data_IF_699516006158
#
_entry.id   IF_699516006158
#
_cell.length_a   1.000
_cell.length_b   1.000
_cell.length_c   1.000
_cell.angle_alpha   90.00
_cell.angle_beta   90.00
_cell.angle_gamma   90.00
#
_symmetry.space_group_name_H-M   'P 1'
#
loop_
_entity.id
_entity.type
_entity.pdbx_description
1 polymer ?
#
# COMPACT_ATOMS: atom_id res chain seq x y z
N UNK A 1 -37.55 -16.64 32.07
CA UNK A 1 -37.58 -14.97 31.78
C UNK A 1 -36.98 -14.43 30.68
N UNK A 2 -36.36 -15.07 29.62
CA UNK A 2 -36.67 -14.32 28.56
C UNK A 2 -36.03 -12.96 28.61
N UNK A 3 -34.76 -12.98 28.50
CA UNK A 3 -33.81 -11.90 27.82
C UNK A 3 -34.39 -12.40 26.20
N UNK A 4 -35.19 -11.65 25.20
CA UNK A 4 -35.31 -12.24 23.90
C UNK A 4 -33.95 -11.88 23.01
N UNK A 5 -33.62 -12.72 22.17
CA UNK A 5 -33.53 -12.33 20.73
C UNK A 5 -33.58 -10.90 20.55
N UNK A 6 -32.03 -10.02 20.84
CA UNK A 6 -32.05 -8.64 20.02
C UNK A 6 -31.25 -9.52 18.56
N UNK A 7 -31.69 -9.79 17.32
CA UNK A 7 -31.94 -9.80 16.40
C UNK A 7 -31.60 -8.57 15.86
N UNK A 8 -30.50 -8.15 15.47
CA UNK A 8 -30.27 -6.12 15.14
C UNK A 8 -28.73 -6.50 13.95
N UNK A 9 -29.17 -6.42 12.93
CA UNK A 9 -27.95 -6.73 11.82
C UNK A 9 -27.54 -5.59 11.03
N UNK A 10 -26.77 -4.86 12.01
CA UNK A 10 -26.29 -3.62 11.80
C UNK A 10 -24.70 -3.48 11.55
N UNK A 11 -23.75 -4.82 11.95
CA UNK A 11 -22.45 -4.90 11.27
C UNK A 11 -21.96 -4.91 9.66
N UNK A 12 -21.23 -3.86 9.84
CA UNK A 12 -20.48 -4.11 8.55
C UNK A 12 -20.26 -5.33 7.88
N UNK A 13 -19.56 -5.93 8.52
CA UNK A 13 -18.85 -7.36 8.41
C UNK A 13 -20.48 -8.21 7.93
N UNK A 14 -21.15 -8.55 8.46
CA UNK A 14 -21.84 -9.73 8.76
C UNK A 14 -22.99 -8.78 7.38
N UNK A 15 -23.46 -7.76 6.74
CA UNK A 15 -24.43 -7.16 5.84
C UNK A 15 -23.49 -8.10 4.55
N UNK A 16 -21.74 -8.02 4.60
CA UNK A 16 -20.99 -8.29 3.47
C UNK A 16 -20.52 -9.89 3.14
N UNK A 17 -21.03 -10.72 4.61
CA UNK A 17 -20.72 -12.11 4.34
C UNK A 17 -21.56 -12.88 4.58
N UNK A 18 -22.79 -12.38 5.09
CA UNK A 18 -24.07 -13.13 4.98
C UNK A 18 -24.30 -13.84 3.78
N UNK A 19 -25.05 -15.36 4.21
CA UNK A 19 -25.19 -16.51 2.76
C UNK A 19 -23.75 -16.37 1.60
N UNK A 20 -22.87 -15.74 2.26
CA UNK A 20 -21.61 -16.14 1.34
C UNK A 20 -20.46 -16.98 2.03
N UNK A 21 -20.40 -17.44 2.93
CA UNK A 21 -19.72 -18.03 4.05
C UNK A 21 -20.66 -18.96 4.66
N UNK A 22 -19.91 -19.85 5.60
CA UNK A 22 -20.71 -20.64 5.97
C UNK A 22 -21.33 -20.03 7.61
N UNK A 23 -22.45 -20.47 7.87
CA UNK A 23 -22.91 -19.96 8.72
C UNK A 23 -22.21 -20.09 10.35
N UNK A 24 -22.00 -20.98 10.31
CA UNK A 24 -20.76 -21.44 11.86
C UNK A 24 -19.86 -20.55 11.69
N UNK A 25 -19.28 -20.18 10.43
CA UNK A 25 -18.09 -19.36 10.66
C UNK A 25 -18.46 -17.40 11.05
N UNK A 26 -20.00 -17.41 10.41
CA UNK A 26 -20.44 -16.16 10.25
C UNK A 26 -21.01 -15.95 11.65
N UNK A 27 -21.62 -16.75 11.92
CA UNK A 27 -21.92 -16.78 13.53
C UNK A 27 -21.09 -17.42 14.49
N UNK A 28 -19.74 -17.29 14.60
CA UNK A 28 -18.70 -17.92 15.31
C UNK A 28 -18.56 -16.90 16.34
N UNK A 29 -18.07 -17.78 17.54
CA UNK A 29 -18.13 -16.80 18.89
C UNK A 29 -18.25 -15.49 19.17
N UNK A 30 -19.37 -14.75 20.05
CA UNK A 30 -19.32 -13.32 19.88
C UNK A 30 -19.11 -12.67 18.83
N UNK A 31 -19.86 -11.48 18.69
CA UNK A 31 -20.16 -10.62 17.77
C UNK A 31 -18.38 -9.53 17.61
N UNK A 32 -17.79 -9.96 19.01
CA UNK A 32 -16.86 -8.48 18.80
C UNK A 32 -15.37 -9.56 18.40
N UNK A 33 -15.22 -11.04 18.16
CA UNK A 33 -14.30 -11.54 17.25
C UNK A 33 -14.36 -10.73 16.27
N UNK A 34 -15.51 -10.82 15.18
CA UNK A 34 -15.54 -9.83 13.54
C UNK A 34 -15.16 -8.70 14.40
N UNK A 35 -15.13 -8.13 15.11
CA UNK A 35 -15.40 -6.74 15.10
C UNK A 35 -14.11 -6.54 15.41
N UNK A 36 -12.47 -7.05 15.32
CA UNK A 36 -11.22 -6.84 15.14
C UNK A 36 -11.15 -7.15 13.37
N UNK A 37 -12.11 -7.58 12.71
CA UNK A 37 -11.35 -7.63 11.42
C UNK A 37 -11.74 -6.47 10.40
N UNK A 38 -10.95 -5.40 10.37
CA UNK A 38 -10.05 -4.54 9.52
C UNK A 38 -11.43 -4.20 8.69
N UNK A 39 -12.12 -3.62 7.91
CA UNK A 39 -13.28 -3.09 7.16
C UNK A 39 -12.14 -3.50 5.35
N UNK A 40 -11.24 -3.30 5.43
CA UNK A 40 -10.14 -3.38 4.20
C UNK A 40 -10.13 -4.72 4.07
N UNK A 41 -10.07 -5.74 5.07
CA UNK A 41 -9.88 -7.19 4.86
C UNK A 41 -10.92 -8.02 4.05
N UNK A 42 -12.04 -7.38 5.12
CA UNK A 42 -13.23 -8.09 4.32
C UNK A 42 -13.70 -7.41 3.15
N UNK A 43 -13.45 -6.21 2.33
CA UNK A 43 -13.77 -5.72 1.21
C UNK A 43 -12.58 -6.58 0.33
N UNK A 44 -11.63 -7.24 0.63
CA UNK A 44 -10.46 -7.80 -0.22
C UNK A 44 -11.22 -8.88 -0.02
N UNK A 45 -11.68 -9.78 0.74
CA UNK A 45 -11.87 -10.76 0.71
C UNK A 45 -13.32 -11.40 -0.02
N UNK A 46 -14.73 -10.52 0.14
CA UNK A 46 -15.38 -10.27 -0.23
C UNK A 46 -15.46 -10.23 -2.23
N UNK A 47 -14.51 -9.61 -2.40
CA UNK A 47 -14.33 -9.57 -3.44
C UNK A 47 -13.41 -10.48 -4.26
N UNK A 48 -12.35 -11.35 -3.82
CA UNK A 48 -11.44 -12.15 -4.53
C UNK A 48 -11.74 -13.42 -3.82
N UNK A 49 -11.87 -13.29 -2.85
CA UNK A 49 -11.99 -15.16 -2.44
C UNK A 49 -13.37 -15.86 -2.27
N UNK A 50 -14.73 -15.06 -2.39
CA UNK A 50 -16.22 -15.25 -2.16
C UNK A 50 -16.03 -16.09 -4.00
N UNK A 51 -16.86 -17.36 -3.97
CA UNK A 51 -17.46 -18.55 -4.72
C UNK A 51 -15.98 -19.12 -5.27
N UNK A 52 -15.37 -19.51 -4.34
CA UNK A 52 -14.24 -20.46 -4.51
C UNK A 52 -14.29 -22.01 -3.20
N UNK A 53 -13.69 -23.24 -3.96
CA UNK A 53 -13.96 -24.30 -2.92
C UNK A 53 -13.43 -23.85 -1.38
N UNK A 54 -12.23 -23.00 -1.37
CA UNK A 54 -11.40 -22.89 0.02
C UNK A 54 -12.16 -21.60 0.36
N UNK A 55 -13.18 -21.14 0.10
CA UNK A 55 -13.81 -20.04 0.81
C UNK A 55 -13.75 -19.63 2.56
N UNK A 56 -14.35 -20.45 2.84
CA UNK A 56 -14.56 -20.85 4.06
C UNK A 56 -13.37 -20.88 4.73
N UNK A 57 -12.34 -21.89 4.30
CA UNK A 57 -10.73 -21.81 4.82
C UNK A 57 -10.65 -20.54 5.21
N UNK A 58 -10.28 -19.98 4.06
CA UNK A 58 -9.92 -18.60 4.04
C UNK A 58 -10.42 -17.64 4.78
N UNK A 59 -11.72 -17.79 4.84
CA UNK A 59 -12.71 -16.93 5.94
C UNK A 59 -12.29 -17.56 7.47
N UNK A 60 -12.03 -18.60 8.20
CA UNK A 60 -11.41 -19.24 9.28
C UNK A 60 -10.23 -18.81 9.20
N UNK A 61 -9.43 -18.50 8.71
CA UNK A 61 -8.13 -18.14 8.68
C UNK A 61 -8.17 -16.62 9.00
N UNK A 62 -8.76 -16.00 8.68
CA UNK A 62 -8.64 -14.65 8.67
C UNK A 62 -9.44 -14.38 9.82
N UNK A 63 -10.14 -14.82 10.52
CA UNK A 63 -10.56 -14.50 11.78
C UNK A 63 -9.76 -15.16 12.54
N UNK A 64 -9.46 -16.11 12.98
CA UNK A 64 -8.00 -16.54 13.89
C UNK A 64 -7.14 -15.99 13.90
N UNK A 65 -6.42 -15.32 12.56
CA UNK A 65 -5.33 -14.35 12.42
C UNK A 65 -5.78 -13.16 13.28
N UNK A 66 -7.21 -12.10 12.74
CA UNK A 66 -7.50 -11.14 13.75
C UNK A 66 -7.86 -11.18 14.95
N UNK A 67 -8.79 -12.66 15.44
CA UNK A 67 -9.16 -12.45 16.76
C UNK A 67 -8.39 -12.70 17.63
N UNK A 68 -7.18 -13.98 17.26
CA UNK A 68 -6.71 -14.65 18.18
C UNK A 68 -5.37 -13.89 18.24
N UNK A 69 -4.54 -14.20 16.75
CA UNK A 69 -3.27 -13.71 17.10
C UNK A 69 -2.91 -12.37 16.86
N UNK A 70 -4.12 -11.40 17.11
CA UNK A 70 -4.06 -9.68 16.97
C UNK A 70 -2.60 -9.40 15.86
N UNK A 71 -2.93 -10.32 14.68
CA UNK A 71 -1.75 -9.63 13.58
C UNK A 71 -2.53 -8.37 13.01
N UNK A 72 -1.72 -7.32 12.56
CA UNK A 72 -1.94 -6.15 12.07
C UNK A 72 -2.49 -6.46 10.85
N UNK A 73 -3.64 -5.60 10.17
CA UNK A 73 -4.79 -5.96 8.85
C UNK A 73 -3.46 -5.93 8.01
N UNK A 74 -2.46 -4.99 7.86
CA UNK A 74 -1.91 -5.53 6.45
C UNK A 74 -1.03 -7.16 6.44
N UNK A 75 -0.36 -7.81 7.33
CA UNK A 75 -0.31 -8.95 7.59
C UNK A 75 -1.69 -9.98 7.59
N UNK A 76 -2.49 -9.81 8.05
CA UNK A 76 -3.91 -10.50 7.76
C UNK A 76 -4.05 -10.20 6.38
N UNK A 77 -4.60 -9.31 5.47
CA UNK A 77 -4.60 -9.05 4.10
C UNK A 77 -3.42 -10.08 3.58
N UNK A 78 -2.28 -9.80 3.35
CA UNK A 78 -1.45 -10.05 2.78
C UNK A 78 -1.50 -11.81 2.46
N UNK A 79 -1.48 -12.42 4.14
CA UNK A 79 -1.86 -13.55 4.12
C UNK A 79 -2.49 -14.29 3.40
N UNK A 80 -4.20 -13.96 3.62
CA UNK A 80 -4.78 -14.38 2.79
C UNK A 80 -4.83 -13.57 1.17
N UNK A 81 -4.53 -12.99 0.89
CA UNK A 81 -4.01 -12.41 -0.73
C UNK A 81 -2.92 -13.71 -1.25
N UNK A 82 -2.32 -14.09 -0.71
CA UNK A 82 -1.56 -14.90 -1.28
C UNK A 82 -1.76 -16.32 -1.23
N UNK A 83 -2.77 -17.11 0.28
CA UNK A 83 -3.16 -18.07 -0.19
C UNK A 83 -4.49 -18.06 -1.30
N UNK A 84 -5.21 -17.01 -1.64
CA UNK A 84 -6.15 -17.31 -2.76
C UNK A 84 -5.45 -17.04 -3.57
N UNK A 85 -4.63 -16.27 -4.23
CA UNK A 85 -3.64 -16.12 -5.41
C UNK A 85 -3.21 -17.46 -5.80
N UNK A 86 -2.48 -17.81 -4.52
CA UNK A 86 -1.42 -19.69 -4.80
C UNK A 86 -2.90 -20.79 -5.07
N UNK A 87 -4.20 -20.69 -4.85
CA UNK A 87 -4.98 -21.23 -4.59
C UNK A 87 -5.70 -21.34 -5.98
N UNK A 88 -5.63 -20.43 -6.49
CA UNK A 88 -6.43 -20.25 -7.93
C UNK A 88 -5.70 -20.50 -9.03
N UNK A 89 -4.49 -20.43 -8.86
CA UNK A 89 -3.24 -21.06 -9.82
C UNK A 89 -3.18 -22.66 -9.70
N UNK A 90 -3.08 -23.12 -8.24
CA UNK A 90 -2.64 -24.23 -8.32
C UNK A 90 -4.14 -25.34 -8.57
N UNK A 91 -5.08 -24.97 -8.41
CA UNK A 91 -6.09 -25.82 -7.85
C UNK A 91 -6.93 -25.32 -9.60
N UNK A 92 -6.77 -24.68 -10.30
CA UNK A 92 -7.03 -24.76 -12.04
C UNK A 92 -5.42 -25.45 -12.38
N UNK A 93 -4.51 -25.64 -12.42
CA UNK A 93 -3.19 -26.27 -13.34
C UNK A 93 -3.40 -27.89 -12.76
N UNK A 94 -3.76 -28.21 -11.32
CA UNK A 94 -3.75 -29.34 -10.77
C UNK A 94 -5.59 -30.33 -10.63
N UNK A 95 -6.45 -29.09 -11.56
CA UNK A 95 -7.53 -30.04 -11.97
C UNK A 95 -8.26 -29.94 -10.67
N UNK A 96 -7.92 -29.28 -9.29
CA UNK A 96 -8.72 -29.59 -8.41
C UNK A 96 -10.05 -29.08 -8.22
N UNK A 97 -11.30 -29.88 -7.98
CA UNK A 97 -13.05 -29.44 -8.13
C UNK A 97 -13.11 -29.21 -6.85
N UNK A 98 -12.57 -30.15 -5.35
CA UNK A 98 -13.20 -29.76 -4.03
C UNK A 98 -11.95 -29.41 -3.01
N UNK A 99 -12.14 -29.56 -2.05
CA UNK A 99 -11.43 -29.09 -1.02
C UNK A 99 -10.83 -30.66 -0.46
N UNK A 100 -11.94 -31.44 -0.59
CA UNK A 100 -11.40 -32.89 -0.16
C UNK A 100 -10.27 -33.68 -0.91
N UNK A 101 -10.28 -33.11 -2.18
CA UNK A 101 -9.02 -33.49 -3.49
C UNK A 101 -8.06 -33.05 -3.05
N UNK A 102 -7.66 -32.06 -2.06
CA UNK A 102 -6.78 -31.37 -1.86
C UNK A 102 -5.75 -32.01 -0.77
N UNK A 103 -4.59 -32.30 -1.74
CA UNK A 103 -3.15 -33.07 -0.60
C UNK A 103 -2.39 -32.10 -0.49
N UNK A 104 -1.69 -31.57 0.69
CA UNK A 104 -1.11 -30.50 0.62
C UNK A 104 0.53 -31.22 0.20
N UNK A 105 0.47 -32.87 0.62
CA UNK A 105 1.77 -33.17 0.72
C UNK A 105 2.07 -34.00 -0.73
N UNK A 106 1.06 -33.61 -1.72
CA UNK A 106 0.97 -34.70 -2.57
C UNK A 106 1.17 -33.15 -4.09
N UNK A 107 0.34 -32.10 -3.68
CA UNK A 107 0.53 -31.04 -4.63
C UNK A 107 1.07 -29.55 -4.06
N UNK A 108 1.25 -29.45 -2.62
CA UNK A 108 2.27 -28.51 -2.40
C UNK A 108 3.84 -28.95 -2.95
N UNK A 109 3.61 -30.64 -2.66
CA UNK A 109 5.19 -30.49 -2.86
C UNK A 109 5.58 -30.95 -4.72
N UNK A 110 4.78 -31.06 -5.56
CA UNK A 110 4.40 -30.61 -7.12
C UNK A 110 5.22 -29.66 -7.19
N UNK A 111 4.37 -28.36 -6.40
CA UNK A 111 4.62 -27.29 -6.57
C UNK A 111 5.88 -26.39 -6.41
N UNK A 112 6.13 -27.13 -5.17
CA UNK A 112 7.39 -27.10 -4.41
C UNK A 112 9.02 -26.95 -5.32
N UNK A 113 8.71 -28.55 -6.05
CA UNK A 113 9.71 -28.93 -6.83
C UNK A 113 9.56 -28.78 -8.42
N UNK A 114 8.50 -27.46 -8.88
CA UNK A 114 8.55 -26.81 -10.42
C UNK A 114 8.30 -27.95 -11.14
N UNK A 115 7.43 -28.70 -10.61
CA UNK A 115 6.48 -29.94 -11.90
C UNK A 115 5.26 -29.47 -12.28
N UNK A 116 5.17 -28.26 -11.53
CA UNK A 116 3.78 -27.46 -12.11
C UNK A 116 4.24 -25.85 -11.71
N UNK A 117 3.45 -24.98 -12.71
CA UNK A 117 3.83 -23.49 -12.51
C UNK A 117 5.10 -23.18 -12.81
N UNK A 118 5.60 -23.91 -13.78
CA UNK A 118 7.39 -23.28 -13.54
C UNK A 118 7.78 -22.01 -13.63
N UNK A 119 6.68 -21.00 -13.94
CA UNK A 119 7.05 -19.89 -14.35
C UNK A 119 7.38 -19.21 -12.84
N UNK A 120 6.41 -19.60 -12.09
CA UNK A 120 6.58 -19.18 -10.28
C UNK A 120 8.03 -19.45 -10.02
N UNK A 121 8.03 -18.25 -9.16
CA UNK A 121 9.43 -18.13 -8.55
C UNK A 121 9.71 -18.54 -7.38
N UNK A 122 11.18 -19.04 -7.11
CA UNK A 122 11.18 -20.03 -5.43
C UNK A 122 10.66 -18.73 -4.07
N UNK A 123 10.70 -17.77 -4.24
CA UNK A 123 10.25 -16.68 -3.41
C UNK A 123 8.59 -17.02 -3.09
N UNK A 124 7.86 -17.28 -4.27
CA UNK A 124 6.09 -17.34 -4.86
C UNK A 124 6.10 -18.67 -3.93
N UNK A 125 7.01 -19.54 -4.39
CA UNK A 125 6.78 -21.09 -3.84
C UNK A 125 7.04 -21.21 -2.42
N UNK A 126 7.89 -20.55 -1.40
CA UNK A 126 8.19 -20.37 -0.12
C UNK A 126 7.11 -19.68 0.61
N UNK A 127 6.45 -18.86 -0.01
CA UNK A 127 5.11 -17.63 0.59
C UNK A 127 4.59 -18.00 0.71
N UNK A 128 4.13 -18.94 -0.23
CA UNK A 128 3.25 -20.29 -0.04
C UNK A 128 2.82 -20.43 0.98
N UNK A 129 4.85 -21.95 0.74
CA UNK A 129 4.50 -22.69 2.29
C UNK A 129 4.37 -22.24 3.38
N UNK A 130 5.03 -20.73 3.88
CA UNK A 130 5.43 -20.60 4.95
C UNK A 130 3.48 -19.94 5.69
N UNK A 131 3.00 -19.40 4.33
CA UNK A 131 1.49 -18.97 5.26
C UNK A 131 0.41 -19.86 5.06
N UNK A 132 0.79 -21.11 4.26
CA UNK A 132 -0.30 -22.30 4.65
C UNK A 132 0.13 -22.60 6.10
N UNK A 133 1.42 -23.08 6.17
CA UNK A 133 1.33 -23.61 7.33
C UNK A 133 1.26 -23.19 8.35
N UNK A 134 1.59 -21.93 8.47
CA UNK A 134 1.63 -20.60 9.68
C UNK A 134 -0.24 -20.46 9.82
N UNK A 135 -1.04 -20.60 8.75
CA UNK A 135 -2.46 -20.36 9.06
C UNK A 135 -3.27 -21.15 9.60
N UNK A 136 -2.30 -22.45 9.33
CA UNK A 136 -3.02 -24.17 9.77
C UNK A 136 -2.65 -24.05 11.34
N UNK A 137 -1.44 -23.55 11.57
CA UNK A 137 -1.27 -23.66 13.08
C UNK A 137 -1.81 -22.28 13.91
N UNK A 138 -2.09 -21.48 13.43
CA UNK A 138 -2.61 -20.22 14.02
C UNK A 138 -4.21 -20.87 13.89
N UNK A 139 -5.13 -21.56 13.08
CA UNK A 139 -6.06 -21.61 13.04
C UNK A 139 -6.25 -22.92 14.20
N UNK A 140 -5.57 -23.58 14.28
CA UNK A 140 -5.74 -25.08 15.34
C UNK A 140 -5.48 -24.57 16.61
N UNK A 141 -4.65 -23.57 16.84
CA UNK A 141 -3.80 -22.95 18.05
C UNK A 141 -5.08 -22.26 18.34
N UNK A 142 -5.99 -21.81 17.76
CA UNK A 142 -7.28 -20.89 18.10
C UNK A 142 -8.54 -21.54 18.85
N UNK A 143 -8.56 -23.11 17.87
CA UNK A 143 -10.26 -23.37 17.70
C UNK A 143 -9.61 -24.61 19.36
N UNK A 144 -7.83 -24.99 19.46
CA UNK A 144 -7.96 -25.58 20.65
C UNK A 144 -7.88 -24.78 22.35
N UNK A 145 -7.69 -23.35 22.08
CA UNK A 145 -7.42 -22.65 22.93
C UNK A 145 -8.86 -22.01 23.26
N UNK A 146 -9.56 -22.09 22.80
CA UNK A 146 -10.98 -21.48 22.85
C UNK A 146 -12.40 -22.12 22.69
N UNK A 147 -12.41 -23.36 22.33
CA UNK A 147 -13.14 -24.05 22.01
C UNK A 147 -13.29 -25.42 22.48
N UNK A 148 -14.42 -25.68 22.93
CA UNK A 148 -14.98 -26.72 23.46
C UNK A 148 -14.90 -28.59 22.48
N UNK A 149 -14.72 -29.24 22.95
CA UNK A 149 -14.39 -30.25 21.84
C UNK A 149 -15.80 -30.48 21.06
N UNK A 150 -17.23 -30.31 21.10
CA UNK A 150 -17.96 -30.54 20.53
C UNK A 150 -18.24 -29.17 19.35
N UNK A 151 -17.41 -28.06 19.78
CA UNK A 151 -17.12 -26.96 18.46
C UNK A 151 -15.97 -26.94 17.63
N UNK A 152 -14.59 -28.00 18.36
CA UNK A 152 -14.04 -28.08 17.32
C UNK A 152 -14.10 -29.14 16.32
N UNK A 153 -15.13 -30.24 16.92
CA UNK A 153 -15.60 -31.03 15.50
C UNK A 153 -16.26 -30.17 14.53
N UNK A 154 -17.27 -29.52 14.93
CA UNK A 154 -17.87 -28.58 13.80
C UNK A 154 -16.69 -27.99 13.19
N UNK A 155 -16.04 -27.47 13.78
CA UNK A 155 -14.97 -26.47 12.71
C UNK A 155 -14.22 -27.18 12.24
N UNK A 156 -13.70 -28.52 12.45
CA UNK A 156 -12.90 -29.29 11.37
C UNK A 156 -13.00 -29.66 9.92
N UNK A 157 -14.07 -29.44 9.47
CA UNK A 157 -14.36 -29.34 7.87
C UNK A 157 -13.89 -28.10 7.34
N UNK A 158 -13.34 -27.17 8.24
CA UNK A 158 -13.00 -25.59 7.69
C UNK A 158 -11.34 -25.89 7.43
N UNK A 159 -10.66 -26.79 8.36
CA UNK A 159 -9.71 -26.72 8.05
C UNK A 159 -8.76 -27.22 7.54
N UNK A 160 -7.78 -26.82 6.86
CA UNK A 160 -7.09 -27.37 5.79
C UNK A 160 -5.86 -28.03 6.58
N UNK A 161 -6.05 -29.25 5.35
CA UNK A 161 -4.86 -30.28 5.88
C UNK A 161 -3.24 -30.34 5.95
N UNK A 162 -2.73 -30.67 7.41
CA UNK A 162 -1.47 -30.36 7.65
C UNK A 162 -0.56 -30.82 6.24
N UNK A 163 0.48 -30.31 5.94
CA UNK A 163 1.60 -30.14 5.23
C UNK A 163 3.07 -30.86 5.90
N UNK A 164 3.08 -31.94 5.86
CA UNK A 164 3.91 -32.39 6.58
C UNK A 164 5.78 -32.61 5.30
N UNK A 165 5.64 -31.40 4.68
CA UNK A 165 6.65 -31.60 3.75
C UNK A 165 7.86 -30.67 4.51
N UNK A 166 9.02 -31.12 5.24
CA UNK A 166 10.16 -31.16 5.75
C UNK A 166 11.60 -30.51 4.76
N UNK A 167 11.76 -31.25 4.03
CA UNK A 167 12.53 -31.74 3.24
C UNK A 167 12.92 -30.97 2.21
N UNK A 168 12.09 -29.10 2.02
CA UNK A 168 12.16 -28.49 0.72
C UNK A 168 12.56 -27.65 1.68
N UNK A 169 13.33 -27.23 3.12
CA UNK A 169 13.93 -26.20 3.54
C UNK A 169 15.40 -26.38 3.45
N UNK A 170 15.92 -27.17 2.71
CA UNK A 170 17.88 -26.80 2.17
C UNK A 170 17.91 -25.85 1.13
N UNK A 171 16.69 -26.09 0.26
CA UNK A 171 16.66 -24.81 -0.44
C UNK A 171 16.35 -23.56 -0.13
N UNK A 172 15.37 -23.49 1.19
CA UNK A 172 14.99 -22.58 1.19
C UNK A 172 16.73 -21.43 1.86
N UNK A 173 17.50 -22.07 2.66
CA UNK A 173 18.86 -21.11 3.23
C UNK A 173 19.17 -21.05 1.94
N UNK A 174 19.83 -21.64 0.90
CA UNK A 174 20.13 -21.58 -0.09
C UNK A 174 19.32 -20.52 -0.93
N UNK A 175 17.91 -19.93 -1.37
CA UNK A 175 17.50 -18.84 -1.86
C UNK A 175 17.27 -17.50 -1.01
N UNK A 176 16.98 -17.71 0.09
CA UNK A 176 17.07 -16.60 1.41
C UNK A 176 18.94 -16.29 1.61
N UNK A 177 20.17 -17.23 1.63
CA UNK A 177 21.43 -16.65 1.42
C UNK A 177 21.42 -15.72 -0.10
N UNK A 178 21.19 -16.84 -0.60
CA UNK A 178 21.56 -15.99 -2.60
C UNK A 178 20.88 -14.98 -2.67
N UNK A 179 19.43 -14.36 -2.10
CA UNK A 179 18.85 -12.64 -1.60
C UNK A 179 19.65 -12.17 -0.54
N UNK A 180 20.32 -12.84 0.24
CA UNK A 180 20.49 -11.94 1.23
C UNK A 180 21.94 -11.25 0.78
N UNK A 181 23.09 -12.02 -0.18
CA UNK A 181 24.39 -12.28 -0.84
C UNK A 181 24.21 -11.23 -2.24
N UNK A 182 22.68 -11.42 -3.00
CA UNK A 182 22.65 -10.36 -4.10
C UNK A 182 22.65 -8.80 -3.21
N UNK A 183 21.54 -8.73 -2.06
CA UNK A 183 21.37 -7.61 -1.41
C UNK A 183 22.59 -7.39 -1.09
N UNK A 184 23.20 -8.23 -0.16
CA UNK A 184 25.27 -7.67 0.08
C UNK A 184 25.98 -7.32 -1.20
N UNK A 185 25.68 -8.18 -1.80
CA UNK A 185 26.32 -7.51 -3.07
C UNK A 185 26.11 -6.10 -3.85
N UNK A 186 25.07 -5.87 -4.32
CA UNK A 186 24.07 -4.84 -4.36
C UNK A 186 24.52 -3.77 -3.31
N UNK A 187 24.43 -3.62 -1.94
CA UNK A 187 24.79 -2.89 -1.04
C UNK A 187 26.21 -2.76 -0.85
N UNK A 188 26.56 -3.51 -1.14
CA UNK A 188 28.70 -3.97 -0.79
C UNK A 188 29.10 -2.74 -2.47
N UNK A 189 28.53 -2.16 -3.85
CA UNK A 189 28.27 -2.01 -4.67
C UNK A 189 27.89 -0.35 -4.36
N UNK A 190 27.42 -0.14 -3.10
CA UNK A 190 27.00 1.42 -3.25
C UNK A 190 27.85 1.48 -1.15
N UNK A 191 28.48 0.74 -0.82
CA UNK A 191 29.04 0.96 0.39
C UNK A 191 30.01 2.17 0.28
N UNK A 192 31.18 2.18 -0.85
CA UNK A 192 32.20 3.08 -1.04
C UNK A 192 31.90 4.44 -1.40
N UNK A 193 30.29 4.49 -2.19
CA UNK A 193 29.55 5.59 -1.98
C UNK A 193 28.13 6.46 -1.05
N UNK A 194 28.28 5.69 0.01
CA UNK A 194 27.73 5.68 1.29
C UNK A 194 27.73 7.23 1.84
N UNK A 195 29.23 7.32 1.97
CA UNK A 195 29.06 9.06 2.35
C UNK A 195 28.84 9.92 1.73
N UNK A 196 28.93 9.93 0.08
CA UNK A 196 28.82 11.17 -1.00
C UNK A 196 27.11 10.99 -0.77
N UNK A 197 26.42 9.36 -1.04
CA UNK A 197 24.93 9.86 -0.87
C UNK A 197 24.22 10.27 0.44
N UNK A 198 24.47 9.96 1.30
CA UNK A 198 24.27 10.84 3.21
C UNK A 198 24.77 12.37 3.01
N UNK A 199 26.17 12.46 3.04
CA UNK A 199 26.05 13.75 2.45
C UNK A 199 25.35 14.77 1.36
N UNK A 200 24.47 14.22 0.35
CA UNK A 200 23.63 14.61 -0.91
C UNK A 200 22.43 14.54 -0.39
N UNK A 201 22.22 13.85 0.33
CA UNK A 201 20.70 13.51 0.80
C UNK A 201 20.59 14.44 1.95
N UNK A 202 21.67 14.74 3.24
CA UNK A 202 21.47 15.83 4.15
C UNK A 202 21.36 17.11 3.43
N UNK A 203 22.35 17.12 2.36
CA UNK A 203 22.19 18.70 2.09
C UNK A 203 20.68 18.93 1.43
N UNK A 204 20.23 17.79 0.25
CA UNK A 204 18.53 18.10 0.08
C UNK A 204 17.48 18.25 1.29
N UNK A 205 17.67 17.52 2.11
CA UNK A 205 16.57 17.49 3.07
C UNK A 205 17.26 18.75 3.87
N UNK A 206 18.00 19.23 4.18
CA UNK A 206 18.32 20.73 4.87
C UNK A 206 17.66 21.58 3.80
N UNK A 207 17.76 21.62 2.76
CA UNK A 207 17.61 22.28 1.54
C UNK A 207 15.82 22.78 1.50
N UNK A 208 15.59 21.44 1.67
CA UNK A 208 13.84 21.48 1.88
C UNK A 208 13.23 21.57 3.32
N UNK A 209 14.00 21.26 4.16
CA UNK A 209 13.47 22.11 5.65
C UNK A 209 13.61 22.74 5.89
N UNK A 210 14.13 23.81 5.13
CA UNK A 210 14.35 25.14 5.60
C UNK A 210 13.38 25.81 4.91
N UNK A 211 12.85 25.74 3.45
CA UNK A 211 11.92 25.58 2.68
C UNK A 211 11.11 25.60 2.93
N UNK A 212 10.21 24.84 3.84
CA UNK A 212 8.91 23.99 4.42
C UNK A 212 9.12 25.34 5.72
N UNK A 213 10.06 25.49 6.66
CA UNK A 213 10.18 26.15 8.00
C UNK A 213 9.55 27.52 7.36
N UNK A 214 10.30 28.46 6.77
CA UNK A 214 10.01 29.64 6.21
C UNK A 214 8.77 29.64 5.66
N UNK A 215 8.02 28.96 4.72
CA UNK A 215 6.86 28.43 4.23
C UNK A 215 5.71 28.39 5.26
N UNK A 216 5.84 27.94 6.70
CA UNK A 216 4.99 27.98 7.88
C UNK A 216 5.67 28.97 8.47
N UNK A 217 6.09 29.72 8.79
CA UNK A 217 6.20 30.82 9.05
C UNK A 217 5.35 31.77 8.33
N UNK A 218 5.70 31.93 6.99
CA UNK A 218 4.91 33.19 6.31
C UNK A 218 3.34 32.67 6.42
N UNK A 219 2.90 31.51 6.24
CA UNK A 219 1.58 31.28 6.25
C UNK A 219 0.77 31.52 7.84
N UNK A 220 1.72 31.46 8.69
CA UNK A 220 1.18 31.81 10.35
C UNK A 220 0.79 33.42 9.95
N UNK A 221 1.88 33.96 9.73
CA UNK A 221 1.37 35.37 9.63
C UNK A 221 0.61 36.02 8.54
N UNK A 222 -0.46 34.80 7.48
CA UNK A 222 -1.56 35.34 6.75
C UNK A 222 -2.42 35.68 7.07
N UNK A 223 -3.07 36.26 7.30
CA UNK A 223 -4.57 37.16 8.24
C UNK A 223 -5.74 37.25 6.70
N UNK A 224 -6.87 36.90 6.98
CA UNK A 224 -8.15 37.19 5.36
C UNK A 224 -7.99 38.27 5.33
N UNK A 225 -7.09 39.38 5.58
CA UNK A 225 -6.87 40.67 4.79
C UNK A 225 -6.12 40.48 4.21
N UNK A 226 -4.92 39.46 4.11
CA UNK A 226 -3.70 40.02 3.52
C UNK A 226 -3.67 39.37 2.08
N UNK A 227 -3.53 40.47 0.88
CA UNK A 227 -3.41 40.02 0.31
C UNK A 227 -2.45 39.43 -0.60
N UNK A 228 -2.75 37.92 -1.54
CA UNK A 228 -2.41 36.91 -2.14
C UNK A 228 -1.93 37.42 -4.13
N UNK A 229 -0.86 37.00 -4.49
CA UNK A 229 0.74 36.14 -3.53
C UNK A 229 1.43 37.16 -2.64
N UNK A 230 1.94 36.15 -1.48
CA UNK A 230 2.75 36.75 -0.96
C UNK A 230 4.12 36.41 -1.86
N UNK A 231 4.93 37.15 -2.00
CA UNK A 231 6.47 37.01 -2.60
C UNK A 231 7.79 36.75 -1.56
N UNK A 232 8.74 35.96 -1.64
CA UNK A 232 9.39 35.54 -0.95
C UNK A 232 10.52 35.27 -1.65
N UNK A 233 11.83 35.64 -1.40
CA UNK A 233 12.80 34.63 -1.53
C UNK A 233 14.28 34.36 -0.66
N UNK A 234 14.88 33.74 -0.32
CA UNK A 234 16.02 33.34 0.15
C UNK A 234 17.10 32.97 -0.50
N UNK A 235 18.68 33.39 -0.14
CA UNK A 235 20.09 33.05 -0.24
C UNK A 235 20.10 31.54 0.42
N UNK A 236 20.58 30.87 -0.19
CA UNK A 236 20.99 29.44 -0.27
C UNK A 236 22.80 29.61 -0.50
N UNK A 237 23.59 30.31 0.74
CA UNK A 237 24.90 30.38 1.08
C UNK A 237 25.96 29.34 0.04
N UNK A 238 25.37 27.90 0.26
CA UNK A 238 26.18 27.16 0.00
C UNK A 238 26.24 26.52 -1.73
N UNK A 239 25.45 27.05 -2.05
CA UNK A 239 25.29 26.99 -3.66
C UNK A 239 25.53 28.36 -4.46
N UNK A 240 25.60 29.54 -3.25
CA UNK A 240 25.57 30.84 -3.78
C UNK A 240 24.22 31.27 -4.95
N UNK A 241 22.91 30.70 -4.46
CA UNK A 241 21.44 30.53 -5.73
C UNK A 241 20.25 31.56 -4.25
N UNK A 242 19.85 32.40 -4.76
CA UNK A 242 18.80 32.96 -4.97
C UNK A 242 17.97 32.50 -5.53
N UNK A 243 16.48 31.75 -4.72
CA UNK A 243 15.85 31.15 -5.04
C UNK A 243 14.10 32.16 -4.75
N UNK A 244 13.60 32.36 -5.43
CA UNK A 244 12.27 33.29 -5.30
C UNK A 244 10.88 32.32 -5.51
N UNK A 245 9.80 32.78 -4.52
CA UNK A 245 8.90 31.70 -4.21
C UNK A 245 7.30 33.02 -4.17
N UNK A 246 6.14 32.44 -4.58
CA UNK A 246 4.97 33.18 -4.39
C UNK A 246 4.16 32.12 -3.45
N UNK A 247 3.79 32.96 -2.18
CA UNK A 247 2.44 31.69 -1.85
C UNK A 247 1.30 32.16 -2.48
N UNK A 248 0.29 31.20 -2.49
CA UNK A 248 -0.75 31.46 -3.28
C UNK A 248 -1.83 30.87 -2.17
N UNK A 249 -2.64 31.39 -1.99
CA UNK A 249 -4.24 30.50 -1.44
C UNK A 249 -5.06 29.95 -3.08
N UNK A 250 -5.88 29.03 -3.12
CA UNK A 250 -7.07 28.44 -4.06
C UNK A 250 -7.60 29.89 -4.81
N UNK A 251 -8.42 30.60 -3.59
CA UNK A 251 -9.21 32.04 -4.55
C UNK A 251 -8.17 32.65 -5.04
N UNK A 252 -7.22 33.30 -4.43
CA UNK A 252 -6.48 33.97 -5.28
C UNK A 252 -5.44 33.75 -6.93
N UNK A 253 -5.17 32.58 -6.71
CA UNK A 253 -4.57 32.13 -7.53
C UNK A 253 -5.21 31.40 -8.91
N UNK A 254 -6.85 31.30 -8.75
CA UNK A 254 -7.82 31.39 -9.48
C UNK A 254 -8.52 32.30 -10.27
N UNK A 255 -8.80 33.50 -9.67
CA UNK A 255 -8.44 35.04 -9.52
C UNK A 255 -7.50 35.39 -10.84
N UNK A 256 -6.48 35.20 -10.40
CA UNK A 256 -5.17 35.38 -11.21
C UNK A 256 -5.09 34.96 -12.20
N UNK A 257 -5.24 33.67 -12.43
CA UNK A 257 -5.28 32.80 -13.93
C UNK A 257 -6.78 32.49 -14.26
N UNK A 258 -7.54 33.17 -14.11
CA UNK A 258 -8.76 33.26 -14.35
C UNK A 258 -9.13 33.17 -15.98
N UNK A 259 -8.18 33.03 -16.93
CA UNK A 259 -8.17 32.31 -18.29
C UNK A 259 -8.47 30.77 -18.50
N UNK A 260 -7.51 29.84 -17.53
CA UNK A 260 -7.71 28.97 -16.72
C UNK A 260 -8.39 28.43 -16.20
N UNK A 261 -9.84 29.03 -16.07
CA UNK A 261 -10.94 28.29 -14.98
C UNK A 261 -12.15 28.80 -15.85
N UNK A 262 -12.95 27.72 -15.62
CA UNK A 262 -14.23 27.78 -15.63
C UNK A 262 -14.83 29.03 -15.22
N UNK A 263 -15.88 29.89 -15.70
CA UNK A 263 -16.80 31.31 -15.21
C UNK A 263 -17.13 30.61 -13.98
N UNK A 264 -17.53 29.36 -13.62
CA UNK A 264 -18.23 28.69 -12.14
C UNK A 264 -17.08 28.84 -11.43
N UNK A 265 -16.48 28.56 -11.72
CA UNK A 265 -15.00 28.44 -10.62
C UNK A 265 -14.25 30.17 -9.83
N UNK A 266 -14.48 30.77 -11.03
CA UNK A 266 -14.14 32.22 -10.76
C UNK A 266 -15.27 32.44 -10.03
N UNK A 267 -16.01 32.64 -10.03
CA UNK A 267 -17.26 33.64 -9.49
C UNK A 267 -17.17 32.81 -7.68
N UNK A 268 -17.27 31.28 -7.67
CA UNK A 268 -17.06 30.32 -6.45
C UNK A 268 -15.68 30.69 -5.97
N UNK A 269 -14.47 31.15 -6.31
CA UNK A 269 -13.42 31.84 -5.73
C UNK A 269 -13.65 33.18 -5.41
N UNK A 270 -14.34 34.34 -6.51
CA UNK A 270 -14.44 35.29 -5.54
C UNK A 270 -15.11 35.57 -4.59
N UNK A 271 -16.38 34.61 -4.43
CA UNK A 271 -17.03 34.88 -2.98
C UNK A 271 -16.55 33.55 -2.09
N UNK A 272 -15.51 32.42 -1.69
CA UNK A 272 -15.12 31.78 -1.19
C UNK A 272 -15.75 30.68 -0.44
N UNK A 273 -16.16 30.10 -1.63
CA UNK A 273 -17.39 28.74 -1.65
C UNK A 273 -17.08 27.76 -1.76
N UNK A 274 -17.63 26.31 -1.33
CA UNK A 274 -17.04 25.39 -2.01
C UNK A 274 -15.58 24.99 -1.61
N UNK A 275 -14.99 24.52 -2.49
CA UNK A 275 -13.55 24.23 -2.18
C UNK A 275 -12.81 25.23 -2.19
N UNK A 276 -13.58 26.43 -2.22
CA UNK A 276 -12.45 27.77 -1.94
C UNK A 276 -12.77 28.82 -0.49
N UNK A 277 -13.89 27.56 0.11
CA UNK A 277 -13.69 28.23 1.61
C UNK A 277 -12.69 28.29 2.23
N UNK A 278 -12.94 29.06 3.31
CA UNK A 278 -11.72 29.04 4.43
C UNK A 278 -11.36 27.64 5.16
N UNK A 279 -12.28 26.86 5.21
CA UNK A 279 -11.91 25.56 5.96
C UNK A 279 -11.59 24.72 4.87
N UNK A 280 -11.86 24.47 3.62
CA UNK A 280 -10.73 23.61 2.59
C UNK A 280 -10.24 24.41 1.87
N UNK A 281 -9.65 25.76 2.30
CA UNK A 281 -8.29 26.39 1.38
C UNK A 281 -6.84 25.57 2.24
N UNK A 282 -6.34 26.16 1.12
CA UNK A 282 -4.46 25.50 1.37
C UNK A 282 -3.61 26.21 0.96
N UNK A 283 -2.70 26.17 1.39
CA UNK A 283 -1.71 27.25 0.84
C UNK A 283 -0.75 26.10 0.84
N UNK A 284 0.05 27.28 -0.92
CA UNK A 284 1.14 26.38 -1.80
C UNK A 284 1.88 27.70 -2.38
N UNK A 285 2.81 26.72 -2.59
CA UNK A 285 4.33 27.39 -3.00
C UNK A 285 4.37 27.30 -4.48
N UNK A 286 4.27 28.71 -5.57
CA UNK A 286 5.04 28.56 -6.74
C UNK A 286 6.78 28.97 -6.40
N UNK A 287 7.30 28.19 -7.26
CA UNK A 287 8.57 28.43 -7.74
C UNK A 287 8.55 29.29 -8.64
N UNK A 288 9.13 30.79 -8.73
CA UNK A 288 9.17 31.78 -9.44
C UNK A 288 10.15 31.61 -10.70
N UNK A 289 11.56 32.10 -10.22
CA UNK A 289 12.92 32.03 -10.36
C UNK A 289 14.05 31.43 -9.79
N UNK A 290 15.39 31.30 -9.66
CA UNK A 290 16.65 30.93 -9.66
C UNK A 290 17.62 31.50 -10.20
N UNK A 291 18.26 32.49 -9.27
CA UNK A 291 19.20 33.21 -9.76
C UNK A 291 20.56 33.57 -9.11
N UNK A 292 21.63 32.93 -9.82
CA UNK A 292 22.93 33.34 -9.22
C UNK A 292 23.42 33.93 -8.81
N UNK A 293 24.13 34.28 -7.36
CA UNK A 293 24.38 35.97 -7.21
C UNK A 293 25.68 36.51 -8.52
N UNK A 294 26.52 35.21 -9.04
CA UNK A 294 27.28 36.11 -9.99
C UNK A 294 27.03 36.16 -11.65
N UNK A 295 25.34 36.09 -11.65
CA UNK A 295 24.36 36.39 -12.66
C UNK A 295 24.87 35.55 -13.98
N UNK A 296 25.46 33.99 -13.86
CA UNK A 296 25.72 33.12 -14.74
C UNK A 296 24.65 32.69 -14.91
N UNK A 297 23.93 32.57 -16.23
CA UNK A 297 22.59 31.59 -16.31
C UNK A 297 22.59 30.21 -16.31
N UNK A 298 23.11 29.10 -16.35
CA UNK A 298 23.61 27.61 -15.85
C UNK A 298 23.49 27.56 -13.94
N UNK A 299 22.09 27.71 -13.76
CA UNK A 299 21.87 27.34 -12.18
C UNK A 299 20.84 26.21 -12.09
N UNK A 300 20.97 25.33 -11.32
CA UNK A 300 20.32 23.81 -10.96
C UNK A 300 19.70 24.93 -9.68
N UNK A 301 17.92 24.80 -9.93
CA UNK A 301 17.33 24.67 -9.25
C UNK A 301 17.07 23.94 -8.04
N UNK A 302 15.82 23.57 -7.77
CA UNK A 302 15.59 22.08 -6.38
C UNK A 302 15.67 21.03 -7.54
N UNK A 303 16.37 19.96 -6.93
CA UNK A 303 16.70 18.19 -7.68
C UNK A 303 15.75 17.86 -8.58
N UNK A 304 14.38 17.96 -7.62
CA UNK A 304 13.02 17.51 -7.68
C UNK A 304 12.23 18.66 -8.80
N UNK A 305 12.73 20.02 -9.31
CA UNK A 305 11.68 20.54 -10.76
C UNK A 305 11.48 19.73 -11.38
N UNK A 306 12.00 18.67 -11.83
CA UNK A 306 11.59 17.49 -13.16
C UNK A 306 10.74 16.91 -12.71
N UNK A 307 10.95 16.26 -11.51
CA UNK A 307 9.87 15.35 -11.00
C UNK A 307 7.86 15.98 -11.02
N UNK A 308 8.38 17.56 -10.58
CA UNK A 308 7.53 18.04 -10.78
C UNK A 308 6.88 18.45 -12.36
N UNK A 309 7.79 19.15 -12.82
CA UNK A 309 7.56 19.18 -14.49
C UNK A 309 7.12 18.18 -14.92
N UNK A 310 7.42 16.47 -14.75
CA UNK A 310 7.43 15.43 -15.41
C UNK A 310 6.01 14.84 -14.78
N UNK A 311 5.33 16.03 -13.58
CA UNK A 311 4.15 15.15 -12.97
C UNK A 311 4.00 13.54 -12.58
N UNK A 312 5.52 13.09 -12.09
CA UNK A 312 5.55 11.78 -11.35
C UNK A 312 5.36 11.73 -9.97
N UNK A 313 5.41 12.59 -9.04
CA UNK A 313 4.99 13.08 -8.11
C UNK A 313 3.69 12.78 -7.44
N UNK A 314 2.90 13.20 -8.13
CA UNK A 314 1.30 12.96 -7.82
C UNK A 314 0.33 11.67 -8.69
N UNK A 315 0.93 11.31 -9.88
CA UNK A 315 0.05 10.36 -10.79
C UNK A 315 1.10 9.64 -10.69
N UNK A 316 0.14 8.42 -11.33
CA UNK A 316 1.00 7.25 -11.64
C UNK A 316 1.34 7.22 -13.01
N UNK A 317 2.69 7.02 -13.65
CA UNK A 317 3.19 7.03 -14.75
C UNK A 317 1.92 6.34 -15.57
N UNK A 318 1.62 5.45 -15.48
CA UNK A 318 0.42 5.07 -16.37
C UNK A 318 -0.56 5.89 -16.65
N UNK A 319 -0.61 7.23 -15.83
CA UNK A 319 -2.10 7.85 -15.95
C UNK A 319 -1.67 9.55 -16.79
N UNK A 320 -2.36 10.03 -17.96
CA UNK A 320 -2.52 10.98 -18.57
C UNK A 320 -3.04 10.62 -20.23
N UNK A 321 -2.69 11.18 -21.20
CA UNK A 321 -2.40 10.49 -22.69
C UNK A 321 -1.67 9.76 -23.00
N UNK A 322 -0.91 9.27 -23.55
CA UNK A 322 -0.27 8.33 -24.65
C UNK A 322 0.92 9.27 -24.84
N UNK A 323 0.92 10.05 -25.22
CA UNK A 323 2.04 11.05 -25.18
C UNK A 323 2.54 11.38 -23.92
N UNK A 324 1.92 11.71 -22.94
CA UNK A 324 1.95 11.73 -21.34
C UNK A 324 2.83 10.71 -21.08
N UNK A 325 2.10 9.25 -20.89
CA UNK A 325 2.41 8.10 -20.26
C UNK A 325 3.56 7.68 -21.36
N UNK A 326 4.19 8.15 -22.22
CA UNK A 326 5.73 7.96 -22.71
C UNK A 326 6.73 8.71 -22.59
N UNK A 327 6.21 10.33 -22.05
CA UNK A 327 7.30 10.78 -21.93
C UNK A 327 7.63 10.42 -20.06
N UNK A 328 6.39 10.02 -19.18
CA UNK A 328 6.98 9.83 -18.35
C UNK A 328 7.93 8.98 -18.34
N UNK A 329 7.42 7.44 -18.60
CA UNK A 329 8.29 6.03 -18.68
C UNK A 329 9.61 6.12 -19.00
N UNK A 330 9.95 7.66 -20.34
CA UNK A 330 11.18 7.63 -20.80
C UNK A 330 12.17 8.36 -19.81
N UNK A 331 11.16 9.51 -19.20
CA UNK A 331 12.28 10.15 -18.29
C UNK A 331 12.56 8.96 -17.20
N UNK A 332 11.02 8.09 -17.05
CA UNK A 332 11.35 7.21 -15.40
C UNK A 332 12.84 6.58 -15.64
N UNK A 333 12.90 5.94 -16.76
CA UNK A 333 13.91 4.95 -17.41
C UNK A 333 15.38 5.78 -17.66
N UNK A 334 15.63 6.91 -17.84
CA UNK A 334 16.53 7.96 -17.83
C UNK A 334 17.41 7.67 -16.12
N UNK A 335 16.25 7.97 -15.35
CA UNK A 335 16.76 7.50 -13.90
C UNK A 335 16.74 6.32 -13.30
N UNK A 336 16.41 5.00 -14.25
CA UNK A 336 16.92 3.89 -13.59
C UNK A 336 15.53 3.38 -13.06
N UNK A 337 14.65 3.82 -12.59
CA UNK A 337 13.31 3.76 -11.93
C UNK A 337 12.30 2.88 -12.41
N UNK A 338 12.12 3.08 -14.17
CA UNK A 338 11.20 2.12 -14.48
C UNK A 338 12.07 0.53 -15.04
N UNK A 339 11.58 -0.32 -14.37
CA UNK A 339 11.90 -1.72 -15.04
C UNK A 339 10.59 -1.97 -15.37
N UNK A 340 10.55 -2.45 -16.74
CA UNK A 340 9.84 -3.00 -17.31
C UNK A 340 9.15 -4.79 -16.68
N UNK A 341 8.07 -4.80 -15.88
CA UNK A 341 7.60 -5.44 -15.86
C UNK A 341 6.96 -6.50 -17.04
#
# INVERSE_FOLDING_TARGET
MNIQEESNSEYYWHQKLKGKIHEDILNFTNPSDWGFVHKDIIDYFERNCIGYVWTNNLAIIMLARTAYAHNDFQTVKRSISILNNRFQSLYKELNIQSIEDWDPDVHLYAYLNKKVLVEHSENQRFELLKKYNSSITTVRNWLTSRMDFSLQERFKQFLLKRCNIVHSISNQKKVLHLSQSHRKNETDAIIPHYPVIRGEAHFRWNRLHRLYTKFNELIEKITPTTALPLEFNYDEEQTGVRIFFRIWDRPSFTIAHRNRYSRYSIESAKHRQKAYSNDNNEFFLELVKVETQDGSRDTEGFWFEDLIRESVLNQSPSSGSEEQKERKKKFLMSWGIWRSR
#
